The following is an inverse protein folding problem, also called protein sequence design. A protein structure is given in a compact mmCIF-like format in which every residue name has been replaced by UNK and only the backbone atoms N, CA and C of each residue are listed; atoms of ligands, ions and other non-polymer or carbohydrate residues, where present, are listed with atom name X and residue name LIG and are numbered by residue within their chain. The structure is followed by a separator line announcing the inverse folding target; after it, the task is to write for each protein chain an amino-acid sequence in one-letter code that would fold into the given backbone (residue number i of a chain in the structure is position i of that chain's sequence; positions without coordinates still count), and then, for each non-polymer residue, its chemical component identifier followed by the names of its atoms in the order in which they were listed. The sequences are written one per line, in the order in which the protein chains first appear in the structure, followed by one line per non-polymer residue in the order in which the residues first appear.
data_IF_857953149111
#
_entry.id   IF_857953149111
#
_cell.length_a   1.000
_cell.length_b   1.000
_cell.length_c   1.000
_cell.angle_alpha   90.00
_cell.angle_beta   90.00
_cell.angle_gamma   90.00
#
_symmetry.space_group_name_H-M   'P 1'
#
loop_
_entity.id
_entity.type
_entity.pdbx_description
1 polymer ?
#
# COMPACT_ATOMS: atom_id res chain seq x y z
N UNK A 1 20.57 27.55 -31.19
CA UNK A 1 19.22 28.57 -30.08
C UNK A 1 18.19 27.64 -29.60
N UNK A 2 17.83 27.72 -28.54
CA UNK A 2 16.84 26.64 -27.77
C UNK A 2 15.75 27.48 -27.70
N UNK A 3 14.08 27.19 -27.95
CA UNK A 3 13.04 27.28 -28.07
C UNK A 3 12.71 27.37 -27.05
N UNK A 4 11.79 28.36 -26.40
CA UNK A 4 11.55 28.40 -24.68
C UNK A 4 10.26 27.40 -24.71
N UNK A 5 11.29 26.45 -24.20
CA UNK A 5 10.42 24.66 -24.27
C UNK A 5 10.50 24.73 -23.15
N UNK A 6 9.48 23.70 -22.15
CA UNK A 6 9.55 22.83 -21.50
C UNK A 6 8.67 21.58 -21.43
N UNK A 7 10.04 20.41 -21.23
CA UNK A 7 9.52 19.14 -21.45
C UNK A 7 8.18 18.80 -20.30
N UNK A 8 6.97 17.96 -20.97
CA UNK A 8 6.36 17.31 -19.90
C UNK A 8 6.92 15.95 -18.97
N UNK A 9 6.62 16.50 -17.55
CA UNK A 9 6.77 15.14 -16.51
C UNK A 9 7.27 13.92 -17.64
N UNK A 10 8.00 13.01 -17.06
CA UNK A 10 7.83 11.59 -17.64
C UNK A 10 7.50 10.42 -16.26
N UNK A 11 7.36 9.54 -16.30
CA UNK A 11 7.53 8.59 -15.55
C UNK A 11 6.00 8.85 -14.42
N UNK A 12 5.44 9.53 -14.50
CA UNK A 12 3.65 9.81 -14.19
C UNK A 12 3.05 8.59 -13.46
N UNK A 13 3.13 8.31 -12.41
CA UNK A 13 2.22 7.37 -11.94
C UNK A 13 2.27 7.40 -10.76
N UNK A 14 1.07 6.58 -10.20
CA UNK A 14 0.30 6.85 -8.96
C UNK A 14 1.11 5.66 -7.49
N UNK A 15 1.59 6.33 -6.78
CA UNK A 15 2.07 5.05 -5.70
C UNK A 15 1.20 4.71 -4.61
N UNK A 16 0.44 3.46 -4.43
CA UNK A 16 -0.41 3.35 -3.47
C UNK A 16 0.17 2.10 -2.38
N UNK A 17 -0.21 2.07 -1.05
CA UNK A 17 0.20 1.56 -0.16
C UNK A 17 -0.29 1.32 1.13
N UNK A 18 -1.08 0.51 1.54
CA UNK A 18 -1.99 0.39 2.68
C UNK A 18 -2.97 1.63 2.41
N UNK A 19 -3.41 1.40 1.35
CA UNK A 19 -4.62 3.07 0.62
C UNK A 19 -4.00 4.23 1.19
N UNK A 20 -2.37 4.71 1.26
CA UNK A 20 -2.03 5.52 1.15
C UNK A 20 -1.64 6.20 0.02
N UNK A 21 -2.21 7.01 -0.92
CA UNK A 21 -1.68 6.91 -2.51
C UNK A 21 -0.87 8.41 -2.33
N UNK A 22 0.14 8.58 -3.15
CA UNK A 22 0.76 9.37 -4.00
C UNK A 22 0.93 9.40 -5.36
N UNK A 23 0.91 11.03 -6.34
CA UNK A 23 1.72 11.06 -7.13
C UNK A 23 2.72 11.21 -7.41
N UNK A 24 3.48 10.69 -8.61
CA UNK A 24 5.07 11.19 -8.72
C UNK A 24 5.77 11.23 -9.74
N UNK A 25 6.06 11.52 -10.14
CA UNK A 25 7.12 11.64 -11.48
C UNK A 25 8.71 12.21 -11.05
N UNK A 26 9.44 11.48 -12.56
CA UNK A 26 10.99 12.37 -12.70
C UNK A 26 10.72 13.67 -13.16
N UNK A 27 12.01 14.59 -12.11
CA UNK A 27 12.50 15.59 -12.31
C UNK A 27 12.55 15.91 -14.01
N UNK A 28 11.79 16.94 -14.03
CA UNK A 28 12.19 18.00 -15.69
C UNK A 28 13.77 18.20 -15.43
N UNK A 29 14.34 17.97 -16.63
CA UNK A 29 15.56 18.59 -16.77
C UNK A 29 15.40 19.84 -17.52
N UNK A 30 16.46 21.34 -16.86
CA UNK A 30 16.42 22.32 -17.49
C UNK A 30 17.97 22.78 -17.30
N UNK A 31 18.61 23.51 -18.17
CA UNK A 31 19.87 24.06 -18.11
C UNK A 31 20.22 24.79 -16.82
N UNK A 32 19.32 25.74 -16.53
CA UNK A 32 19.86 27.03 -15.63
C UNK A 32 18.37 26.73 -14.74
N UNK A 33 18.71 27.37 -13.80
CA UNK A 33 17.62 27.30 -12.50
C UNK A 33 16.83 25.76 -12.61
N UNK A 34 15.31 25.87 -11.66
CA UNK A 34 14.77 25.03 -11.47
C UNK A 34 13.22 25.14 -11.99
N UNK A 35 12.29 24.01 -11.85
CA UNK A 35 10.97 23.78 -12.28
C UNK A 35 10.31 24.01 -11.20
N UNK A 36 9.06 24.09 -11.04
CA UNK A 36 8.19 23.75 -10.35
C UNK A 36 6.73 23.11 -10.96
N UNK A 37 6.00 22.41 -10.03
CA UNK A 37 5.30 21.43 -10.52
C UNK A 37 4.04 21.71 -10.01
N UNK A 38 2.95 21.29 -10.83
CA UNK A 38 1.05 21.72 -10.68
C UNK A 38 0.89 20.37 -10.73
N UNK A 39 -0.14 19.89 -10.29
CA UNK A 39 -0.85 18.36 -10.08
C UNK A 39 -2.43 18.71 -9.53
N UNK A 40 -3.45 18.15 -11.02
CA UNK A 40 -4.56 17.89 -10.74
C UNK A 40 -5.12 16.88 -10.73
N UNK A 41 -6.47 16.37 -10.81
CA UNK A 41 -7.15 15.27 -10.54
C UNK A 41 -8.51 15.66 -10.92
N UNK A 42 -9.43 14.45 -11.57
CA UNK A 42 -10.32 14.55 -12.42
C UNK A 42 -10.93 12.85 -11.65
N UNK A 43 -12.37 12.47 -11.14
CA UNK A 43 -13.04 11.48 -10.83
C UNK A 43 -13.69 11.36 -11.75
N UNK A 44 -14.30 9.90 -12.52
CA UNK A 44 -14.79 9.84 -13.54
C UNK A 44 -16.11 10.07 -13.94
N UNK A 45 -17.01 10.88 -13.10
CA UNK A 45 -18.16 11.60 -12.85
C UNK A 45 -18.01 12.98 -13.42
N UNK A 46 -17.15 13.97 -13.68
CA UNK A 46 -16.88 14.88 -13.84
C UNK A 46 -15.25 15.44 -14.62
N UNK A 47 -16.14 16.18 -15.60
CA UNK A 47 -14.99 16.51 -16.50
C UNK A 47 -14.01 17.70 -16.37
N UNK A 48 -13.93 18.35 -14.99
CA UNK A 48 -13.04 19.54 -14.61
C UNK A 48 -12.25 18.47 -13.76
N UNK A 49 -10.78 19.76 -13.52
CA UNK A 49 -10.09 19.69 -12.89
C UNK A 49 -10.18 20.06 -11.99
N UNK A 50 -9.63 19.25 -10.87
CA UNK A 50 -9.00 20.11 -9.32
C UNK A 50 -7.96 20.12 -9.05
N UNK A 51 -7.21 20.96 -8.30
CA UNK A 51 -6.01 20.47 -7.30
C UNK A 51 -6.21 20.02 -6.53
N UNK A 52 -4.90 18.97 -6.46
CA UNK A 52 -4.81 18.24 -4.92
C UNK A 52 -3.65 19.05 -3.97
N UNK A 53 -3.77 20.35 -3.94
CA UNK A 53 -2.94 21.35 -3.21
C UNK A 53 -1.68 21.00 -3.38
N UNK A 54 -1.56 20.93 -4.31
CA UNK A 54 0.12 20.70 -4.66
C UNK A 54 0.09 21.75 -5.80
N UNK A 55 0.66 23.09 -5.77
CA UNK A 55 0.59 24.25 -6.98
C UNK A 55 1.97 24.41 -6.94
N UNK A 56 2.71 24.91 -7.87
CA UNK A 56 4.08 25.44 -7.92
C UNK A 56 5.08 24.65 -7.06
N UNK A 57 4.83 22.97 -6.88
CA UNK A 57 5.64 22.55 -5.81
C UNK A 57 7.37 22.43 -6.41
N UNK A 58 7.79 22.52 -5.86
CA UNK A 58 9.74 21.85 -6.05
C UNK A 58 10.10 20.97 -5.86
N UNK A 59 8.64 19.93 -5.60
CA UNK A 59 8.96 18.31 -4.99
C UNK A 59 8.40 17.59 -6.21
N UNK A 60 8.69 16.13 -6.12
CA UNK A 60 8.56 15.45 -7.61
C UNK A 60 7.45 14.45 -7.44
N UNK A 61 6.46 14.79 -6.29
CA UNK A 61 5.22 13.94 -5.54
C UNK A 61 4.42 15.06 -4.99
N UNK A 62 3.31 14.16 -4.92
CA UNK A 62 2.41 15.10 -4.24
C UNK A 62 1.45 13.83 -3.74
N UNK A 63 0.98 14.00 -2.88
CA UNK A 63 -0.21 13.20 -1.49
C UNK A 63 -1.46 13.58 -2.19
N UNK A 64 -1.95 12.54 -2.10
CA UNK A 64 -3.41 12.71 -1.81
C UNK A 64 -4.40 13.41 -1.02
N UNK A 65 -4.45 14.44 -1.55
CA UNK A 65 -5.58 15.00 -0.63
C UNK A 65 -7.05 14.08 0.20
N UNK A 66 -7.10 14.50 1.79
CA UNK A 66 -8.22 13.85 2.27
C UNK A 66 -9.45 13.37 1.32
N UNK A 67 -9.64 14.43 0.49
CA UNK A 67 -11.55 13.81 -0.58
C UNK A 67 -10.87 12.75 -1.63
N UNK A 68 -9.77 12.40 -1.62
CA UNK A 68 -9.74 11.57 -2.49
C UNK A 68 -8.92 10.35 -1.88
N UNK A 69 -9.33 10.23 -0.58
CA UNK A 69 -9.35 8.71 -0.17
C UNK A 69 -10.80 8.07 -0.08
N UNK A 70 -11.06 7.89 -1.26
CA UNK A 70 -12.43 6.52 -1.72
C UNK A 70 -11.49 5.88 -2.31
N UNK A 71 -11.64 4.38 -1.64
CA UNK A 71 -11.04 3.46 -2.43
C UNK A 71 -11.55 2.90 -3.72
N UNK A 72 -12.98 3.27 -3.76
CA UNK A 72 -13.70 2.42 -5.63
C UNK A 72 -13.59 3.79 -6.31
N UNK A 73 -13.15 4.78 -6.12
CA UNK A 73 -13.18 5.98 -7.32
C UNK A 73 -13.00 5.92 -8.29
N UNK A 74 -13.02 5.78 -9.69
CA UNK A 74 -11.77 6.26 -10.53
C UNK A 74 -11.16 7.19 -10.42
N UNK A 75 -10.40 7.53 -10.58
CA UNK A 75 -8.77 9.03 -10.90
C UNK A 75 -8.28 8.74 -11.60
N UNK A 76 -8.36 10.12 -12.44
CA UNK A 76 -7.25 9.99 -13.40
C UNK A 76 -6.34 11.77 -13.02
N UNK A 77 -5.17 11.27 -12.88
CA UNK A 77 -4.41 12.77 -12.69
C UNK A 77 -3.62 13.59 -14.02
N UNK A 78 -3.21 14.30 -13.40
CA UNK A 78 -2.13 15.10 -14.49
C UNK A 78 -1.37 16.01 -13.84
N UNK A 79 0.09 16.29 -14.47
CA UNK A 79 1.07 16.98 -13.81
C UNK A 79 1.38 17.90 -14.75
N UNK A 80 1.65 19.04 -14.41
CA UNK A 80 3.24 19.67 -15.55
C UNK A 80 3.69 20.24 -14.72
N UNK A 81 5.02 20.60 -15.64
CA UNK A 81 6.26 21.32 -15.11
C UNK A 81 6.07 22.79 -15.35
N UNK A 82 6.41 24.17 -14.97
CA UNK A 82 6.34 25.39 -14.92
C UNK A 82 7.24 25.54 -14.53
N UNK A 83 7.96 27.31 -15.16
CA UNK A 83 9.34 28.17 -14.62
C UNK A 83 8.54 29.35 -15.35
N UNK A 84 8.49 30.45 -14.77
CA UNK A 84 7.88 31.51 -14.68
C UNK A 84 6.70 31.53 -15.59
N UNK A 85 6.66 32.27 -16.63
CA UNK A 85 5.41 32.43 -17.20
C UNK A 85 5.07 30.75 -18.30
N UNK A 86 6.05 30.35 -18.63
CA UNK A 86 6.11 29.14 -19.37
C UNK A 86 5.51 27.61 -18.72
N UNK A 87 4.62 27.42 -19.34
CA UNK A 87 4.61 25.92 -18.61
C UNK A 87 4.53 24.54 -19.90
N UNK A 88 4.63 23.68 -19.40
CA UNK A 88 4.85 22.54 -20.13
C UNK A 88 3.29 21.74 -20.66
N UNK A 89 3.32 20.62 -21.61
CA UNK A 89 2.36 19.83 -21.97
C UNK A 89 1.80 19.08 -20.25
N UNK A 90 0.32 19.08 -19.95
CA UNK A 90 0.10 18.40 -19.43
C UNK A 90 0.67 16.48 -19.29
N UNK A 91 0.93 15.82 -18.22
CA UNK A 91 1.38 14.31 -18.55
C UNK A 91 0.17 13.67 -17.76
N UNK A 92 -0.79 12.40 -17.66
CA UNK A 92 -1.45 12.09 -17.72
C UNK A 92 -1.44 10.54 -16.80
N UNK A 93 -1.57 10.31 -15.92
CA UNK A 93 -1.60 8.97 -15.44
C UNK A 93 -2.86 7.93 -16.24
N UNK A 94 -2.89 6.36 -16.08
CA UNK A 94 -3.98 5.71 -16.42
C UNK A 94 -4.75 6.14 -15.54
N UNK A 95 -6.28 5.40 -15.66
CA UNK A 95 -7.37 5.41 -14.27
C UNK A 95 -6.57 4.45 -13.13
N UNK A 96 -6.76 5.16 -12.14
CA UNK A 96 -6.14 4.49 -11.19
C UNK A 96 -7.71 4.49 -9.68
N UNK A 97 -7.75 3.00 -9.49
CA UNK A 97 -8.79 2.92 -8.45
C UNK A 97 -8.05 2.09 -7.12
N UNK A 98 -7.86 2.90 -6.05
CA UNK A 98 -7.37 2.47 -4.78
C UNK A 98 -7.63 1.09 -4.46
N UNK A 99 -8.34 0.61 -4.43
CA UNK A 99 -9.47 -0.77 -3.79
C UNK A 99 -8.35 -1.89 -4.76
N UNK A 100 -8.70 -1.82 -6.09
CA UNK A 100 -7.91 -2.78 -7.12
C UNK A 100 -6.23 -2.65 -7.01
N UNK A 101 -5.54 -0.97 -7.27
CA UNK A 101 -4.19 -1.36 -6.95
C UNK A 101 -3.56 -0.46 -6.17
N UNK A 102 -3.86 -0.80 -5.26
CA UNK A 102 -2.76 -0.50 -4.04
C UNK A 102 -2.36 -1.89 -3.40
N UNK A 103 -0.84 -2.20 -3.05
CA UNK A 103 -0.56 -2.85 -2.64
C UNK A 103 -0.55 -2.94 -0.87
N UNK A 104 -1.10 -3.84 -0.51
CA UNK A 104 -1.38 -4.48 0.97
C UNK A 104 0.27 -4.94 1.88
N UNK A 105 0.50 -3.99 2.87
CA UNK A 105 1.61 -4.51 3.51
C UNK A 105 1.08 -5.71 4.18
N UNK A 106 1.85 -6.34 5.38
CA UNK A 106 1.87 -7.13 6.53
C UNK A 106 0.94 -6.95 7.77
N UNK A 107 0.56 -7.70 8.01
CA UNK A 107 0.08 -7.19 9.52
C UNK A 107 0.98 -6.69 10.23
N UNK A 108 0.99 -5.81 11.30
CA UNK A 108 1.80 -6.14 12.56
C UNK A 108 1.43 -7.04 13.78
N UNK A 109 2.62 -8.05 14.22
CA UNK A 109 2.51 -8.84 15.32
C UNK A 109 2.56 -7.74 16.40
N UNK A 110 1.49 -7.66 17.50
CA UNK A 110 1.77 -6.83 18.37
C UNK A 110 2.12 -8.19 19.59
N UNK A 111 2.20 -9.08 20.02
CA UNK A 111 2.25 -9.94 20.97
C UNK A 111 2.05 -11.16 20.59
N UNK A 112 2.73 -11.94 21.27
CA UNK A 112 2.89 -13.26 20.97
C UNK A 112 3.16 -14.37 22.65
N UNK A 113 2.10 -15.62 23.45
CA UNK A 113 2.25 -15.57 24.51
C UNK A 113 2.42 -17.26 24.08
N UNK A 114 3.39 -17.88 24.48
CA UNK A 114 3.81 -19.03 23.99
C UNK A 114 3.01 -20.17 25.21
N UNK A 115 1.69 -21.27 25.21
CA UNK A 115 1.56 -22.47 25.72
C UNK A 115 2.31 -23.39 25.65
N UNK A 116 2.51 -24.68 25.92
CA UNK A 116 2.91 -25.82 25.88
C UNK A 116 2.43 -26.46 24.52
N UNK A 117 1.34 -26.20 23.84
CA UNK A 117 0.96 -26.57 22.48
C UNK A 117 0.39 -25.47 21.85
N UNK A 118 0.74 -24.42 22.30
CA UNK A 118 -0.31 -23.30 21.13
C UNK A 118 0.79 -22.04 21.24
N UNK A 119 0.33 -21.16 20.42
CA UNK A 119 0.78 -19.70 20.11
C UNK A 119 -0.18 -19.03 20.16
N UNK A 120 -0.48 -18.21 21.18
CA UNK A 120 -1.40 -17.10 20.87
C UNK A 120 -1.07 -15.44 20.62
N UNK A 121 -1.27 -15.20 19.01
CA UNK A 121 -0.77 -14.52 18.44
C UNK A 121 -1.66 -12.91 18.18
N UNK A 122 -1.68 -11.63 18.53
CA UNK A 122 -2.40 -10.94 18.45
C UNK A 122 -1.60 -9.73 17.38
N UNK A 123 -2.57 -9.50 16.81
CA UNK A 123 -2.26 -8.36 15.32
C UNK A 123 -3.15 -7.23 15.28
N UNK A 124 -2.27 -6.38 14.65
CA UNK A 124 -2.89 -5.18 14.37
C UNK A 124 -3.27 -5.68 12.49
N UNK A 125 -4.15 -5.10 12.12
CA UNK A 125 -4.32 -4.74 10.45
C UNK A 125 -3.20 -3.70 9.92
N UNK A 126 -2.76 -3.58 8.42
CA UNK A 126 -1.69 -2.61 7.77
C UNK A 126 -2.38 -1.52 7.93
N UNK A 127 -4.09 -1.39 7.95
CA UNK A 127 -4.50 -0.10 7.43
C UNK A 127 -5.69 0.06 8.41
N UNK A 128 -5.82 1.09 8.42
CA UNK A 128 -7.86 1.42 9.27
C UNK A 128 -9.02 0.67 8.46
N UNK A 129 -8.97 -0.55 8.95
CA UNK A 129 -10.50 -0.93 8.40
C UNK A 129 -11.39 0.35 8.14
N UNK A 130 -12.22 0.07 6.73
CA UNK A 130 -13.35 0.74 6.98
C UNK A 130 -14.64 0.13 7.30
N UNK A 131 -16.01 0.50 7.81
CA UNK A 131 -17.21 -0.20 8.10
C UNK A 131 -17.53 -1.35 6.96
N UNK A 132 -17.67 -2.62 7.06
CA UNK A 132 -17.98 -2.91 6.36
C UNK A 132 -16.92 -4.16 5.63
N UNK A 133 -15.49 -3.53 5.89
CA UNK A 133 -14.52 -4.66 5.32
C UNK A 133 -14.48 -6.09 5.62
N UNK A 134 -14.31 -6.61 4.89
CA UNK A 134 -14.25 -8.53 5.41
C UNK A 134 -12.45 -8.94 4.94
N UNK A 135 -11.92 -8.99 6.26
CA UNK A 135 -10.19 -8.69 6.17
C UNK A 135 -9.88 -10.36 7.32
N UNK A 136 -9.15 -10.65 6.30
CA UNK A 136 -8.70 -12.29 6.82
C UNK A 136 -7.30 -12.39 6.89
N UNK A 137 -6.75 -13.07 8.02
CA UNK A 137 -5.16 -13.08 8.02
C UNK A 137 -4.80 -14.64 7.53
N UNK A 138 -4.03 -14.55 6.88
CA UNK A 138 -3.39 -15.84 6.46
C UNK A 138 -2.01 -16.01 7.10
N UNK A 139 -2.26 -17.18 7.66
CA UNK A 139 -0.97 -17.58 8.37
C UNK A 139 -0.48 -19.14 7.83
N UNK A 140 0.75 -18.74 7.46
CA UNK A 140 1.86 -19.95 7.18
C UNK A 140 2.95 -20.16 8.35
N UNK A 141 2.72 -21.57 9.23
CA UNK A 141 3.88 -22.13 10.22
C UNK A 141 4.47 -23.00 9.95
N UNK A 142 5.62 -23.54 10.32
CA UNK A 142 6.25 -24.51 10.38
C UNK A 142 7.21 -24.78 11.86
N UNK A 143 7.54 -26.02 12.10
CA UNK A 143 8.90 -25.60 13.04
C UNK A 143 10.13 -25.42 12.54
N UNK A 144 10.58 -24.92 12.86
CA UNK A 144 12.28 -24.67 12.55
C UNK A 144 13.15 -26.21 12.62
N UNK A 145 13.13 -26.73 11.63
CA UNK A 145 14.17 -27.42 11.48
C UNK A 145 14.27 -27.41 10.09
N UNK A 146 15.78 -28.72 10.08
CA UNK A 146 16.31 -28.32 8.22
C UNK A 146 15.43 -29.18 7.30
N UNK A 147 14.17 -29.53 7.69
CA UNK A 147 13.33 -29.68 6.14
C UNK A 147 11.61 -29.24 6.69
N UNK A 148 11.74 -28.25 7.17
CA UNK A 148 10.32 -27.57 7.43
C UNK A 148 9.24 -28.16 6.78
N UNK A 149 7.84 -28.81 7.30
CA UNK A 149 6.47 -28.50 6.28
C UNK A 149 5.81 -27.52 6.88
N UNK A 150 5.30 -26.85 5.84
CA UNK A 150 4.57 -25.38 6.21
C UNK A 150 3.11 -25.90 6.37
N UNK A 151 2.97 -25.44 7.14
CA UNK A 151 1.10 -25.83 7.35
C UNK A 151 0.39 -24.33 7.55
N UNK A 152 -0.75 -24.16 6.77
CA UNK A 152 -1.70 -23.02 6.76
C UNK A 152 -2.71 -23.10 7.61
N UNK A 153 -3.35 -21.94 7.88
CA UNK A 153 -4.47 -20.97 8.89
C UNK A 153 -4.89 -20.13 8.32
N UNK A 154 -6.14 -20.41 8.44
CA UNK A 154 -7.31 -18.58 7.66
C UNK A 154 -7.93 -18.31 9.53
N UNK A 155 -7.61 -16.94 9.67
CA UNK A 155 -8.28 -16.27 10.68
C UNK A 155 -8.92 -15.18 10.39
N UNK A 156 -9.88 -14.91 10.58
CA UNK A 156 -10.70 -13.77 10.50
C UNK A 156 -10.88 -12.40 12.31
N UNK A 157 -10.01 -13.37 12.77
CA UNK A 157 -10.04 -12.13 14.48
C UNK A 157 -8.47 -11.64 14.54
N UNK A 158 -8.21 -10.74 15.17
CA UNK A 158 -7.17 -9.99 15.08
C UNK A 158 -6.25 -10.84 16.47
N UNK A 159 -6.80 -11.69 17.27
CA UNK A 159 -6.18 -12.78 18.40
C UNK A 159 -6.56 -14.06 17.90
N UNK A 160 -5.50 -14.63 18.02
CA UNK A 160 -6.35 -16.12 17.49
C UNK A 160 -4.98 -17.17 17.97
N UNK A 161 -5.04 -18.68 17.95
CA UNK A 161 -4.28 -19.62 18.32
C UNK A 161 -3.87 -20.02 17.23
N UNK A 162 -2.40 -20.81 17.24
CA UNK A 162 -1.90 -21.41 16.67
C UNK A 162 -1.22 -22.93 17.23
N UNK A 163 -2.65 -23.78 17.18
CA UNK A 163 -2.72 -24.45 18.29
C UNK A 163 -1.78 -26.03 17.35
N UNK A 164 -2.03 -27.23 18.34
CA UNK A 164 -1.78 -28.24 17.93
C UNK A 164 -0.11 -28.74 17.66
N UNK A 165 0.80 -27.72 18.58
CA UNK A 165 1.84 -27.71 18.33
C UNK A 165 2.53 -28.79 19.63
N UNK A 166 4.13 -29.05 19.13
CA UNK A 166 4.99 -29.58 20.09
C UNK A 166 5.81 -28.80 21.26
N UNK A 167 5.65 -29.55 22.73
CA UNK A 167 6.04 -28.43 23.54
C UNK A 167 7.51 -28.03 23.48
N UNK A 168 8.00 -26.76 24.30
CA UNK A 168 9.73 -26.84 23.94
C UNK A 168 10.09 -26.90 22.93
N UNK A 169 9.04 -26.49 21.91
CA UNK A 169 9.58 -26.33 20.39
C UNK A 169 9.71 -25.10 20.01
N UNK A 170 10.46 -24.70 19.07
CA UNK A 170 10.99 -23.34 17.83
C UNK A 170 9.62 -23.51 16.75
N UNK A 171 9.01 -22.94 16.63
CA UNK A 171 8.12 -22.82 15.25
C UNK A 171 8.56 -21.12 14.75
N UNK A 172 8.16 -21.19 13.35
CA UNK A 172 7.95 -19.71 12.81
C UNK A 172 6.86 -19.42 11.95
N UNK A 173 6.31 -18.49 11.98
CA UNK A 173 5.45 -18.37 11.12
C UNK A 173 5.75 -16.67 10.70
N UNK A 174 4.71 -16.79 9.18
CA UNK A 174 4.38 -15.32 8.19
C UNK A 174 3.05 -15.21 8.09
N UNK A 175 2.54 -14.18 8.25
CA UNK A 175 1.20 -13.72 8.16
C UNK A 175 0.82 -12.37 7.11
N UNK A 176 -0.18 -13.29 5.94
CA UNK A 176 -0.26 -12.26 5.24
C UNK A 176 -1.86 -11.56 5.28
N UNK A 177 -2.63 -10.72 4.81
CA UNK A 177 -4.02 -10.37 4.45
C UNK A 177 -4.56 -10.55 3.64
N UNK A 178 -5.96 -10.71 3.90
CA UNK A 178 -7.09 -11.19 2.32
C UNK A 178 -7.53 -10.25 2.36
N UNK A 179 -8.02 -9.08 1.70
CA UNK A 179 -9.38 -8.03 1.91
C UNK A 179 -10.24 -8.27 0.71
N UNK A 180 -11.33 -8.34 1.24
CA UNK A 180 -12.65 -8.79 0.03
C UNK A 180 -12.56 -7.66 -0.37
N UNK A 181 -12.89 -7.35 -1.45
CA UNK A 181 -12.97 -6.44 -2.61
C UNK A 181 -14.42 -6.71 -2.77
N UNK A 182 -14.92 -5.40 -3.83
CA UNK A 182 -16.25 -4.88 -4.04
C UNK A 182 -17.04 -6.20 -4.91
N UNK A 183 -16.14 -6.68 -6.00
CA UNK A 183 -16.14 -7.59 -6.91
C UNK A 183 -16.19 -9.01 -6.02
N UNK A 184 -15.91 -9.04 -5.26
CA UNK A 184 -15.77 -10.44 -4.62
C UNK A 184 -15.08 -11.23 -4.31
N UNK A 185 -13.52 -11.02 -5.08
CA UNK A 185 -12.06 -11.20 -5.11
C UNK A 185 -11.90 -10.97 -3.81
N UNK A 186 -10.89 -11.17 -3.36
CA UNK A 186 -9.95 -11.06 -2.39
C UNK A 186 -8.26 -10.37 -3.02
N UNK A 187 -8.22 -9.20 -2.33
CA UNK A 187 -6.66 -8.48 -2.25
C UNK A 187 -5.67 -8.85 -2.07
N UNK A 188 -4.58 -9.87 -2.02
CA UNK A 188 -3.70 -10.34 -1.37
C UNK A 188 -2.73 -9.33 -0.81
N UNK A 189 -1.97 -9.18 0.27
CA UNK A 189 -1.45 -8.47 1.22
C UNK A 189 0.10 -9.07 0.82
N UNK A 190 1.21 -8.57 0.98
CA UNK A 190 2.71 -9.22 1.48
C UNK A 190 2.61 -10.08 2.10
N UNK A 191 3.24 -10.95 2.31
CA UNK A 191 3.62 -11.77 3.28
C UNK A 191 4.69 -11.21 4.12
N UNK A 192 4.24 -11.03 5.80
CA UNK A 192 5.61 -11.12 6.70
C UNK A 192 6.79 -11.61 6.70
N UNK A 193 7.97 -11.10 7.36
CA UNK A 193 8.78 -11.54 7.39
C UNK A 193 8.88 -12.57 8.53
N UNK A 194 9.75 -13.80 8.35
CA UNK A 194 9.13 -14.59 9.48
C UNK A 194 9.34 -14.71 11.03
N UNK A 195 8.94 -15.19 11.97
CA UNK A 195 9.32 -14.41 12.97
C UNK A 195 8.99 -15.92 13.77
N UNK A 196 9.65 -15.77 14.89
CA UNK A 196 10.14 -17.37 15.31
C UNK A 196 9.63 -17.28 17.17
N UNK A 197 9.40 -18.05 17.68
CA UNK A 197 9.04 -18.24 19.12
C UNK A 197 8.81 -19.79 19.70
N UNK A 198 9.09 -20.30 20.35
CA UNK A 198 9.12 -21.29 21.26
C UNK A 198 8.01 -21.57 22.31
N UNK A 199 7.33 -22.49 22.05
CA UNK A 199 6.23 -23.21 22.92
C UNK A 199 6.81 -23.58 24.64
N UNK A 200 6.01 -23.59 25.15
CA UNK A 200 6.64 -23.41 26.51
C UNK A 200 6.40 -25.27 27.14
N UNK A 201 7.31 -25.61 28.00
CA UNK A 201 7.54 -26.58 28.80
C UNK A 201 6.55 -26.57 29.66
N UNK A 202 5.74 -28.05 29.68
CA UNK A 202 4.60 -27.81 30.62
C UNK A 202 5.01 -29.03 31.52
#
# INVERSE_FOLDING_TARGET
ETSPYLPAPKNVEVFSYNFQSLLRWSPVPVENGSVVYTAHYKTGFYDTWSGMGCAQTPQTWCGFPPELRRRRWTIVLRVRAERGALASAWAHTPPFVAETNTTLGPPRVNNVNASPDSLLVSVSPPFTPEPGDILQYLVSYWENTTSPTEKKLSESNTLFHIGNLKESTLYCFSIQVQLKIYSGHFLEGQPSAPECHRTALS
#
